data_IF_093484814402
#
_entry.id   IF_093484814402
#
_cell.length_a   1.000
_cell.length_b   1.000
_cell.length_c   1.000
_cell.angle_alpha   90.00
_cell.angle_beta   90.00
_cell.angle_gamma   90.00
#
_symmetry.space_group_name_H-M   'P 1'
#
loop_
_entity.id
_entity.type
_entity.pdbx_description
1 polymer ?
#
# COMPACT_ATOMS: atom_id res chain seq x y z
N UNK A 1 -27.10 7.32 -9.49
CA UNK A 1 -26.38 7.54 -11.13
C UNK A 1 -24.93 8.98 -10.62
N UNK A 2 -24.09 7.72 -10.43
CA UNK A 2 -22.75 8.37 -10.28
C UNK A 2 -22.73 9.12 -12.01
N UNK A 3 -22.47 10.43 -11.73
CA UNK A 3 -21.77 11.00 -13.07
C UNK A 3 -20.43 10.67 -13.01
N UNK A 4 -19.84 9.90 -13.52
CA UNK A 4 -18.81 9.42 -14.69
C UNK A 4 -18.68 10.91 -15.24
N UNK A 5 -18.22 11.82 -14.24
CA UNK A 5 -17.73 13.05 -15.60
C UNK A 5 -16.12 12.15 -15.62
N UNK A 6 -15.81 12.24 -17.04
CA UNK A 6 -14.02 12.32 -17.52
C UNK A 6 -13.93 13.36 -16.75
N UNK A 7 -12.44 13.18 -16.45
CA UNK A 7 -11.84 14.83 -15.47
C UNK A 7 -11.10 15.11 -16.44
N UNK A 8 -11.08 15.22 -17.86
CA UNK A 8 -10.76 16.25 -18.94
C UNK A 8 -11.59 16.84 -19.30
N UNK A 9 -12.98 16.92 -18.85
CA UNK A 9 -14.01 17.51 -19.18
C UNK A 9 -14.29 18.84 -18.17
N UNK A 10 -13.44 18.72 -17.07
CA UNK A 10 -13.95 19.66 -16.00
C UNK A 10 -13.17 21.02 -16.60
N UNK A 11 -13.85 22.18 -16.17
CA UNK A 11 -13.15 23.56 -16.47
C UNK A 11 -13.16 23.96 -15.27
N UNK A 12 -11.85 24.55 -14.40
CA UNK A 12 -11.90 25.17 -13.39
C UNK A 12 -12.46 26.35 -13.38
N UNK A 13 -13.19 26.55 -12.24
CA UNK A 13 -13.79 28.01 -12.34
C UNK A 13 -12.98 28.93 -11.49
N UNK A 14 -12.39 28.63 -10.42
CA UNK A 14 -11.24 29.12 -9.42
C UNK A 14 -9.59 29.53 -10.70
N UNK A 15 -9.48 30.61 -10.40
CA UNK A 15 -8.58 31.33 -10.58
C UNK A 15 -7.22 30.80 -10.08
N UNK A 16 -7.39 29.76 -9.06
CA UNK A 16 -6.27 29.97 -8.36
C UNK A 16 -5.98 28.01 -8.75
N UNK A 17 -6.70 27.34 -9.03
CA UNK A 17 -6.83 26.30 -9.62
C UNK A 17 -6.17 26.13 -10.67
N UNK A 18 -6.78 27.11 -11.66
CA UNK A 18 -6.45 27.72 -13.23
C UNK A 18 -4.68 27.27 -12.98
N UNK A 19 -3.93 28.19 -11.90
CA UNK A 19 -2.88 29.03 -11.69
C UNK A 19 -1.93 27.34 -11.09
N UNK A 20 -2.34 26.57 -10.32
CA UNK A 20 -2.03 25.88 -10.23
C UNK A 20 -1.80 24.62 -10.92
N UNK A 21 -2.84 24.10 -11.65
CA UNK A 21 -2.46 23.64 -13.20
C UNK A 21 -1.53 24.07 -14.22
N UNK A 22 -1.78 24.83 -14.55
CA UNK A 22 -0.60 26.19 -15.64
C UNK A 22 0.97 25.93 -15.35
N UNK A 23 0.95 25.71 -14.05
CA UNK A 23 2.51 25.34 -13.56
C UNK A 23 2.78 23.95 -13.55
N UNK A 24 1.54 22.71 -13.32
CA UNK A 24 1.87 21.37 -13.81
C UNK A 24 1.88 21.30 -15.22
N UNK A 25 1.59 21.87 -16.03
CA UNK A 25 1.20 21.67 -17.29
C UNK A 25 2.62 22.10 -18.13
N UNK A 26 3.27 23.62 -17.59
CA UNK A 26 4.46 23.94 -18.11
C UNK A 26 5.45 22.85 -17.61
N UNK A 27 5.39 22.10 -16.60
CA UNK A 27 6.57 21.45 -15.84
C UNK A 27 6.47 20.34 -16.37
N UNK A 28 5.43 19.65 -16.85
CA UNK A 28 5.51 18.36 -18.01
C UNK A 28 5.43 19.31 -19.33
N UNK A 29 5.28 19.92 -19.48
CA UNK A 29 5.80 20.53 -21.15
C UNK A 29 7.57 20.17 -21.02
N UNK A 30 8.38 20.98 -20.14
CA UNK A 30 9.42 21.39 -19.71
C UNK A 30 10.34 19.92 -19.69
N UNK A 31 9.34 18.74 -19.25
CA UNK A 31 9.92 17.83 -18.47
C UNK A 31 9.94 16.80 -19.84
N UNK A 32 9.01 16.48 -20.98
CA UNK A 32 8.66 16.17 -21.57
C UNK A 32 10.22 17.00 -22.71
N UNK A 33 10.00 17.99 -23.07
CA UNK A 33 11.17 18.35 -23.93
C UNK A 33 12.45 17.83 -23.50
N UNK A 34 12.65 18.33 -22.12
CA UNK A 34 14.32 17.90 -21.83
C UNK A 34 14.61 16.38 -21.88
N UNK A 35 13.56 15.64 -22.27
CA UNK A 35 13.57 13.71 -21.96
C UNK A 35 13.97 13.31 -23.33
N UNK A 36 13.83 14.85 -24.41
CA UNK A 36 13.95 14.51 -25.94
C UNK A 36 15.70 15.18 -26.39
N UNK A 37 15.95 15.92 -25.80
CA UNK A 37 17.25 16.22 -25.85
C UNK A 37 18.48 15.20 -26.23
N UNK A 38 18.58 14.34 -25.57
CA UNK A 38 19.23 13.12 -25.75
C UNK A 38 19.07 12.47 -27.09
N UNK A 39 17.61 12.42 -27.53
CA UNK A 39 17.33 11.96 -28.81
C UNK A 39 17.46 12.70 -29.89
N UNK A 40 17.64 14.27 -29.44
CA UNK A 40 17.89 15.17 -30.67
C UNK A 40 18.61 15.43 -31.16
N UNK A 41 19.96 15.04 -29.85
CA UNK A 41 21.17 15.10 -30.14
C UNK A 41 22.20 14.17 -31.09
N UNK A 42 21.47 12.90 -30.76
CA UNK A 42 21.52 11.72 -31.66
C UNK A 42 21.72 12.09 -33.29
N UNK A 43 20.70 12.74 -33.34
CA UNK A 43 20.08 13.01 -34.70
C UNK A 43 19.91 14.09 -35.46
N UNK A 44 21.21 15.28 -34.42
CA UNK A 44 20.87 16.78 -34.83
C UNK A 44 21.11 17.28 -36.48
N UNK A 45 21.52 16.62 -36.99
CA UNK A 45 21.35 16.98 -38.77
C UNK A 45 20.15 17.07 -39.16
N UNK A 46 19.08 15.98 -39.03
CA UNK A 46 17.80 16.28 -39.07
C UNK A 46 16.99 16.88 -38.46
N UNK A 47 17.72 18.17 -37.67
CA UNK A 47 16.77 18.90 -36.77
C UNK A 47 17.89 20.10 -37.07
N UNK A 48 18.64 20.45 -37.78
CA UNK A 48 19.36 21.58 -37.64
C UNK A 48 18.68 22.77 -38.87
N UNK A 49 17.98 22.57 -39.37
CA UNK A 49 17.01 23.40 -40.55
C UNK A 49 16.09 24.11 -39.87
N UNK A 50 15.80 22.89 -38.68
CA UNK A 50 14.42 23.54 -38.04
C UNK A 50 14.94 24.28 -36.32
N UNK A 51 16.06 23.94 -35.99
CA UNK A 51 16.55 24.39 -34.53
C UNK A 51 17.28 26.12 -34.90
N UNK A 52 17.89 26.30 -36.06
CA UNK A 52 18.41 27.16 -36.45
C UNK A 52 19.87 27.59 -36.21
N UNK A 53 20.93 28.29 -35.99
CA UNK A 53 22.49 28.13 -35.72
C UNK A 53 22.49 28.02 -34.40
N UNK A 54 21.99 29.00 -33.52
CA UNK A 54 22.12 28.78 -32.06
C UNK A 54 20.99 28.03 -31.27
N UNK A 55 19.99 27.18 -31.95
CA UNK A 55 19.30 26.29 -31.43
C UNK A 55 20.46 24.77 -31.61
N UNK A 56 21.07 24.49 -32.84
CA UNK A 56 22.56 23.54 -33.14
C UNK A 56 23.42 23.81 -32.30
N UNK A 57 24.40 24.70 -32.12
CA UNK A 57 25.03 25.56 -30.93
C UNK A 57 25.13 24.78 -29.87
N UNK A 58 24.05 25.58 -29.30
CA UNK A 58 23.42 25.53 -27.80
C UNK A 58 23.58 23.96 -27.13
N UNK A 59 22.74 22.97 -28.48
CA UNK A 59 22.69 21.20 -28.21
C UNK A 59 24.14 20.93 -28.53
N UNK A 60 25.22 21.19 -29.26
CA UNK A 60 26.29 20.59 -28.85
C UNK A 60 27.06 21.37 -27.90
N UNK A 61 27.03 21.94 -27.59
CA UNK A 61 27.62 22.62 -26.29
C UNK A 61 26.88 21.64 -24.90
N UNK A 62 25.74 21.74 -25.10
CA UNK A 62 25.35 20.43 -24.31
C UNK A 62 25.74 19.11 -24.58
N UNK A 63 25.78 18.10 -25.40
CA UNK A 63 26.52 17.50 -25.88
C UNK A 63 27.83 17.33 -25.27
N UNK A 64 28.79 18.09 -25.71
CA UNK A 64 29.68 18.74 -24.98
C UNK A 64 29.71 18.17 -23.38
N UNK A 65 29.24 19.17 -23.00
CA UNK A 65 29.05 19.04 -21.75
C UNK A 65 28.40 17.84 -20.85
N UNK A 66 27.48 16.51 -21.52
CA UNK A 66 26.81 15.97 -21.22
C UNK A 66 27.89 14.50 -21.46
N UNK A 67 28.78 14.81 -22.37
CA UNK A 67 29.95 13.73 -22.76
C UNK A 67 31.29 13.78 -21.26
N UNK A 68 31.46 15.19 -20.73
CA UNK A 68 32.23 15.74 -20.27
C UNK A 68 32.00 15.02 -18.77
N UNK A 69 30.63 14.90 -18.17
CA UNK A 69 29.79 14.36 -16.84
C UNK A 69 30.21 13.56 -16.71
N UNK A 70 29.76 12.53 -18.01
CA UNK A 70 29.88 10.79 -18.15
C UNK A 70 31.39 10.51 -17.74
N UNK A 71 32.55 10.85 -18.39
CA UNK A 71 33.47 10.30 -18.06
C UNK A 71 34.58 10.79 -16.62
N UNK A 72 33.52 11.79 -16.05
CA UNK A 72 34.29 12.54 -14.69
C UNK A 72 33.33 11.85 -13.58
N UNK A 73 32.27 11.25 -13.98
CA UNK A 73 31.28 10.68 -12.53
C UNK A 73 32.46 9.31 -12.03
N UNK A 74 33.19 8.87 -12.25
CA UNK A 74 34.66 7.77 -11.78
C UNK A 74 35.62 8.46 -10.55
N UNK A 75 35.91 9.97 -10.99
CA UNK A 75 36.82 10.31 -10.14
C UNK A 75 37.33 11.10 -8.92
N UNK A 76 36.07 12.09 -9.18
CA UNK A 76 35.92 13.08 -8.04
C UNK A 76 34.80 13.53 -7.80
N UNK A 77 33.85 13.48 -6.52
CA UNK A 77 32.74 13.92 -6.03
C UNK A 77 32.30 15.65 -6.41
N UNK A 78 33.24 16.26 -6.20
CA UNK A 78 33.19 17.82 -6.09
C UNK A 78 33.28 18.41 -7.24
N UNK A 79 34.05 17.81 -8.14
CA UNK A 79 34.05 18.42 -10.04
C UNK A 79 32.37 18.11 -10.46
N UNK A 80 32.14 17.05 -9.86
CA UNK A 80 30.86 16.30 -10.89
C UNK A 80 29.53 17.25 -10.15
N UNK A 81 29.71 17.79 -9.17
CA UNK A 81 28.68 18.28 -8.61
C UNK A 81 28.71 19.92 -9.57
N UNK A 82 29.94 20.23 -9.93
CA UNK A 82 29.88 21.33 -10.70
C UNK A 82 29.52 21.60 -12.04
N UNK A 83 29.79 20.23 -12.67
CA UNK A 83 29.56 19.91 -13.63
C UNK A 83 28.25 19.63 -13.88
N UNK A 84 27.58 18.78 -13.02
CA UNK A 84 26.03 18.85 -12.73
C UNK A 84 25.26 20.19 -13.17
N UNK A 85 25.61 21.65 -12.42
CA UNK A 85 24.98 22.80 -12.25
C UNK A 85 25.35 23.28 -13.50
N UNK A 86 26.51 23.32 -14.04
CA UNK A 86 26.75 23.24 -15.89
C UNK A 86 25.70 22.50 -16.59
N UNK A 87 25.46 21.60 -16.49
CA UNK A 87 24.45 20.51 -17.55
C UNK A 87 23.47 21.19 -17.12
N UNK A 88 22.73 21.64 -16.11
CA UNK A 88 21.56 22.17 -15.32
C UNK A 88 21.03 23.39 -16.34
N UNK A 89 21.85 24.24 -16.40
CA UNK A 89 22.02 25.56 -16.73
C UNK A 89 22.31 25.50 -18.12
N UNK A 90 22.73 24.84 -18.88
CA UNK A 90 22.76 24.30 -20.41
C UNK A 90 21.89 23.85 -20.93
N UNK A 91 21.07 22.99 -20.04
CA UNK A 91 19.18 22.67 -20.33
C UNK A 91 18.55 23.46 -20.04
N UNK A 92 18.81 24.13 -19.13
CA UNK A 92 17.73 25.54 -18.83
C UNK A 92 17.83 26.10 -20.41
N UNK A 93 18.70 26.52 -20.84
CA UNK A 93 19.28 27.73 -21.73
C UNK A 93 18.79 26.70 -23.61
N UNK A 94 19.13 25.48 -23.46
CA UNK A 94 18.15 24.41 -24.54
C UNK A 94 16.56 24.96 -24.61
N UNK A 95 16.41 24.44 -23.12
CA UNK A 95 14.78 24.68 -23.29
C UNK A 95 13.90 26.23 -23.37
N UNK A 96 14.87 27.68 -22.86
CA UNK A 96 14.64 29.01 -23.27
C UNK A 96 14.69 28.75 -24.89
N UNK A 97 15.24 28.71 -25.46
CA UNK A 97 15.06 28.57 -26.77
C UNK A 97 14.47 27.47 -27.48
N UNK A 98 14.05 26.34 -27.15
CA UNK A 98 12.68 25.82 -27.77
C UNK A 98 11.50 25.71 -27.42
N UNK A 99 11.33 26.10 -25.96
CA UNK A 99 10.06 26.50 -25.73
C UNK A 99 8.67 27.44 -26.02
N UNK A 100 9.82 28.59 -26.58
CA UNK A 100 8.63 29.93 -27.56
C UNK A 100 8.46 29.22 -28.77
N UNK A 101 8.81 28.27 -29.09
CA UNK A 101 8.34 28.24 -30.61
C UNK A 101 7.79 26.93 -30.68
N UNK A 102 6.06 26.14 -30.80
CA UNK A 102 5.45 25.54 -30.68
C UNK A 102 5.43 24.64 -31.81
N UNK A 103 6.05 25.01 -32.86
CA UNK A 103 6.17 24.28 -34.25
C UNK A 103 7.07 23.09 -34.02
N UNK A 104 8.15 24.29 -33.59
CA UNK A 104 9.78 23.22 -33.31
C UNK A 104 9.43 22.37 -32.29
N UNK A 105 8.86 22.02 -30.73
CA UNK A 105 8.52 21.33 -30.18
C UNK A 105 7.01 20.23 -30.34
N UNK A 106 6.31 20.67 -31.16
CA UNK A 106 5.44 19.80 -31.90
C UNK A 106 6.24 18.39 -32.92
N UNK A 107 6.99 18.90 -33.36
CA UNK A 107 8.38 18.25 -34.54
C UNK A 107 8.77 17.56 -33.39
N UNK A 108 9.43 17.78 -32.63
CA UNK A 108 10.56 17.21 -31.79
C UNK A 108 9.39 15.74 -31.30
N UNK A 109 8.65 16.40 -30.33
CA UNK A 109 7.61 15.36 -29.89
C UNK A 109 7.20 14.30 -30.84
N UNK A 110 6.56 14.43 -31.96
CA UNK A 110 6.47 13.16 -33.12
C UNK A 110 7.48 12.76 -33.54
N UNK A 111 8.76 12.83 -33.17
CA UNK A 111 9.74 12.43 -33.87
C UNK A 111 10.63 11.56 -32.91
N UNK A 112 10.60 12.01 -31.75
CA UNK A 112 11.38 11.51 -30.15
C UNK A 112 10.59 10.37 -29.68
N UNK A 113 8.77 9.98 -29.97
CA UNK A 113 8.16 9.17 -29.55
C UNK A 113 8.29 7.63 -29.83
N UNK A 114 9.20 7.33 -30.53
CA UNK A 114 9.85 6.14 -31.09
C UNK A 114 10.39 5.21 -29.96
N UNK A 115 11.23 6.11 -29.00
CA UNK A 115 11.64 5.51 -27.77
C UNK A 115 11.51 5.24 -26.37
N UNK A 116 11.58 3.80 -25.84
CA UNK A 116 11.25 4.28 -24.85
C UNK A 116 12.53 4.75 -23.53
N UNK A 117 11.97 5.43 -22.49
CA UNK A 117 12.99 6.16 -21.64
C UNK A 117 11.92 5.77 -20.28
N UNK A 118 13.02 5.41 -18.95
CA UNK A 118 12.58 5.72 -17.91
C UNK A 118 11.99 7.20 -17.51
N UNK A 119 12.38 8.21 -18.44
CA UNK A 119 11.47 9.75 -17.99
C UNK A 119 10.16 9.68 -18.75
N UNK A 120 9.49 8.81 -19.44
CA UNK A 120 8.18 8.43 -20.00
C UNK A 120 7.52 8.12 -19.21
N UNK A 121 8.05 6.69 -18.55
CA UNK A 121 6.90 6.28 -17.03
C UNK A 121 6.69 7.25 -16.42
N UNK A 122 7.72 8.18 -15.77
CA UNK A 122 7.74 9.71 -14.78
C UNK A 122 6.99 10.54 -15.67
N UNK A 123 6.89 11.14 -16.93
CA UNK A 123 5.91 11.97 -17.87
C UNK A 123 4.69 11.60 -17.46
N UNK A 124 4.38 10.06 -17.62
CA UNK A 124 3.19 9.40 -17.56
C UNK A 124 2.56 9.47 -16.07
N UNK A 125 3.10 9.57 -15.23
CA UNK A 125 2.84 9.32 -13.06
C UNK A 125 2.12 10.96 -13.54
N UNK A 126 3.17 12.04 -13.73
CA UNK A 126 3.23 13.45 -13.46
C UNK A 126 1.70 13.57 -14.05
N UNK A 127 1.26 13.12 -15.56
CA UNK A 127 0.05 13.85 -16.31
C UNK A 127 -1.11 12.96 -15.65
N UNK A 128 -0.89 11.80 -14.87
CA UNK A 128 -2.00 11.52 -13.73
C UNK A 128 -1.59 11.85 -12.61
N UNK A 129 -0.88 12.52 -11.84
CA UNK A 129 -0.86 13.29 -10.60
C UNK A 129 -1.58 14.81 -11.07
N UNK A 130 -1.25 15.29 -12.53
CA UNK A 130 -2.21 16.42 -12.83
C UNK A 130 -3.76 16.12 -12.68
N UNK A 131 -4.49 15.33 -13.20
CA UNK A 131 -5.85 14.65 -13.64
C UNK A 131 -6.18 14.24 -12.09
N UNK A 132 -5.41 13.82 -10.92
CA UNK A 132 -5.70 13.62 -9.75
C UNK A 132 -5.95 15.27 -8.89
N UNK A 133 -4.76 15.95 -9.24
CA UNK A 133 -5.03 17.55 -8.27
C UNK A 133 -6.06 18.10 -8.91
N UNK A 134 -6.54 17.60 -10.39
CA UNK A 134 -7.43 18.62 -10.58
C UNK A 134 -8.78 17.80 -10.57
N UNK A 135 -8.81 16.82 -10.24
CA UNK A 135 -10.29 16.11 -9.23
C UNK A 135 -10.34 16.73 -7.68
N UNK A 136 -9.41 16.28 -7.41
CA UNK A 136 -9.22 16.88 -5.96
C UNK A 136 -9.57 18.24 -5.83
N UNK A 137 -8.91 19.54 -6.51
CA UNK A 137 -9.21 20.83 -6.57
C UNK A 137 -10.60 21.12 -6.93
N UNK A 138 -11.37 20.54 -7.36
CA UNK A 138 -12.99 20.71 -7.94
C UNK A 138 -13.86 19.71 -7.22
N UNK A 139 -13.54 18.59 -6.25
CA UNK A 139 -14.42 18.26 -5.44
C UNK A 139 -14.23 18.86 -4.02
N UNK A 140 -15.71 19.18 -3.75
CA UNK A 140 -16.01 20.51 -2.76
C UNK A 140 -16.07 19.17 -1.18
N UNK A 141 -15.74 19.46 -0.19
CA UNK A 141 -15.20 18.59 1.08
C UNK A 141 -16.76 18.14 1.20
N UNK A 142 -18.04 18.57 0.96
CA UNK A 142 -18.96 17.61 1.31
C UNK A 142 -19.29 16.42 0.15
N UNK A 143 -18.74 16.71 -0.87
CA UNK A 143 -18.71 15.86 -2.10
C UNK A 143 -17.64 14.85 -1.43
N UNK A 144 -16.44 14.81 -1.15
CA UNK A 144 -15.76 13.85 -0.92
C UNK A 144 -16.21 13.22 0.63
N UNK A 145 -16.82 13.69 1.26
CA UNK A 145 -17.38 12.96 2.76
C UNK A 145 -18.47 12.19 2.44
N UNK A 146 -18.98 12.32 1.30
CA UNK A 146 -20.33 11.70 0.44
C UNK A 146 -19.71 10.78 0.03
N UNK A 147 -18.84 11.00 -0.72
CA UNK A 147 -18.14 9.96 -1.81
C UNK A 147 -17.62 8.66 -0.53
N UNK A 148 -17.19 8.83 0.18
CA UNK A 148 -16.34 8.38 1.57
C UNK A 148 -17.72 7.35 2.24
N UNK A 149 -18.57 7.92 2.69
CA UNK A 149 -19.83 7.58 3.02
C UNK A 149 -20.45 6.61 2.00
N UNK A 150 -20.87 6.18 0.81
CA UNK A 150 -21.44 5.89 -0.13
C UNK A 150 -20.10 4.80 -0.13
N UNK A 151 -18.54 4.47 -0.56
CA UNK A 151 -17.98 3.70 -0.48
C UNK A 151 -17.90 2.62 1.33
N UNK A 152 -18.03 3.27 2.11
CA UNK A 152 -17.83 2.29 3.32
C UNK A 152 -19.66 1.71 3.21
N UNK A 153 -20.51 2.05 2.75
CA UNK A 153 -21.76 1.73 3.02
C UNK A 153 -21.65 0.22 2.24
N UNK A 154 -21.16 0.56 0.69
CA UNK A 154 -20.79 -0.29 -0.39
C UNK A 154 -19.94 -1.74 0.35
N UNK A 155 -18.62 -1.21 1.05
CA UNK A 155 -17.81 -2.31 1.48
C UNK A 155 -18.65 -3.22 2.72
N UNK A 156 -19.46 -2.79 3.24
CA UNK A 156 -20.27 -2.66 4.05
C UNK A 156 -21.19 -3.99 3.63
N UNK A 157 -22.01 -3.91 2.60
CA UNK A 157 -22.43 -4.46 1.53
C UNK A 157 -21.98 -5.94 1.26
N UNK A 158 -20.62 -5.28 0.35
CA UNK A 158 -20.05 -6.31 0.19
C UNK A 158 -19.59 -7.70 1.07
N UNK A 159 -19.21 -7.09 1.94
CA UNK A 159 -18.70 -7.62 3.10
C UNK A 159 -19.81 -8.26 3.75
N UNK A 160 -21.26 -8.12 4.06
CA UNK A 160 -22.57 -8.92 4.44
C UNK A 160 -23.00 -9.74 3.15
N UNK A 161 -22.78 -9.53 1.98
CA UNK A 161 -23.14 -10.23 0.93
C UNK A 161 -22.19 -11.56 0.83
N UNK A 162 -20.52 -11.39 1.37
CA UNK A 162 -19.55 -12.65 0.89
C UNK A 162 -19.69 -13.01 2.37
N UNK A 163 -20.55 -12.81 3.36
CA UNK A 163 -21.06 -13.50 4.49
C UNK A 163 -22.26 -14.46 4.15
N UNK A 164 -23.15 -14.10 3.67
CA UNK A 164 -24.12 -14.45 2.98
C UNK A 164 -23.61 -15.88 2.13
N UNK A 165 -22.75 -15.45 0.82
CA UNK A 165 -22.07 -16.23 0.03
C UNK A 165 -21.85 -17.63 1.00
N UNK A 166 -20.41 -17.52 2.05
CA UNK A 166 -19.98 -18.16 2.52
C UNK A 166 -20.99 -19.19 3.30
N UNK A 167 -22.05 -18.64 3.83
CA UNK A 167 -22.93 -19.72 4.57
C UNK A 167 -23.71 -20.33 3.69
N UNK A 168 -24.23 -20.16 2.33
CA UNK A 168 -24.93 -20.90 1.33
C UNK A 168 -23.91 -21.51 0.59
N UNK A 169 -22.34 -21.68 0.99
CA UNK A 169 -22.02 -22.69 0.43
C UNK A 169 -21.45 -23.70 1.55
N UNK A 170 -21.43 -23.50 2.19
CA UNK A 170 -21.22 -24.56 3.59
C UNK A 170 -22.85 -25.30 3.55
N UNK A 171 -23.60 -24.47 3.36
CA UNK A 171 -25.41 -25.19 3.65
C UNK A 171 -25.49 -26.11 2.07
N UNK A 172 -24.34 -25.59 1.05
CA UNK A 172 -24.53 -26.58 -0.20
C UNK A 172 -23.56 -27.73 0.09
N UNK A 173 -22.42 -27.10 0.35
CA UNK A 173 -21.40 -28.00 0.94
C UNK A 173 -22.34 -29.26 2.01
N UNK A 174 -22.87 -29.47 3.07
CA UNK A 174 -23.66 -30.11 3.71
C UNK A 174 -24.65 -30.74 3.44
N UNK A 175 -25.29 -30.14 1.85
CA UNK A 175 -26.38 -31.02 1.91
C UNK A 175 -25.75 -31.63 0.69
N UNK A 176 -25.14 -31.04 0.38
CA UNK A 176 -23.83 -32.60 -0.61
C UNK A 176 -23.58 -33.66 -0.35
N UNK A 177 -22.82 -33.41 1.20
CA UNK A 177 -22.14 -34.53 1.78
C UNK A 177 -23.38 -35.56 2.56
N UNK A 178 -24.58 -34.69 2.65
CA UNK A 178 -25.57 -35.81 3.23
C UNK A 178 -26.21 -36.80 2.43
N UNK A 179 -26.02 -36.17 1.07
CA UNK A 179 -26.69 -37.11 -0.15
C UNK A 179 -25.36 -37.97 -0.30
N UNK A 180 -24.37 -37.85 -0.23
CA UNK A 180 -23.13 -38.87 -1.04
C UNK A 180 -23.68 -40.07 0.58
N UNK A 181 -23.58 -39.44 1.44
CA UNK A 181 -23.75 -40.64 2.49
C UNK A 181 -24.92 -41.21 2.30
N UNK A 182 -26.17 -40.63 1.60
CA UNK A 182 -27.18 -41.47 1.30
C UNK A 182 -27.07 -42.24 0.23
N UNK A 183 -26.72 -41.72 -0.24
CA UNK A 183 -26.21 -42.66 -1.64
C UNK A 183 -24.82 -43.97 -1.40
N UNK A 184 -24.34 -43.79 -0.57
CA UNK A 184 -23.57 -44.51 0.20
C UNK A 184 -24.14 -46.02 1.01
N UNK A 185 -25.05 -44.84 1.95
CA UNK A 185 -26.00 -46.29 2.27
C UNK A 185 -27.22 -46.93 1.73
N UNK A 186 -27.42 -46.27 0.41
CA UNK A 186 -28.37 -46.83 -0.41
C UNK A 186 -27.77 -47.65 -1.45
N UNK A 187 -26.02 -47.72 -1.84
CA UNK A 187 -25.11 -48.52 -2.75
C UNK A 187 -25.61 -49.88 -1.83
N UNK A 188 -24.61 -49.72 -0.37
CA UNK A 188 -24.77 -50.81 0.95
C UNK A 188 -26.24 -51.57 0.44
N UNK A 189 -27.01 -51.21 0.80
CA UNK A 189 -28.33 -51.73 0.65
C UNK A 189 -28.45 -52.43 -0.82
N UNK A 190 -27.90 -51.81 -1.54
CA UNK A 190 -28.24 -52.71 -2.87
C UNK A 190 -27.16 -53.90 -3.12
N UNK A 191 -26.49 -53.81 -2.15
CA UNK A 191 -25.64 -55.03 -2.52
C UNK A 191 -25.92 -56.38 -1.38
N UNK A 192 -26.59 -56.05 -0.40
CA UNK A 192 -27.65 -57.00 0.45
C UNK A 192 -28.12 -58.34 -0.42
N UNK A 193 -28.53 -57.88 -1.31
CA UNK A 193 -29.86 -58.61 -2.18
C UNK A 193 -28.97 -59.70 -2.98
N UNK A 194 -27.81 -59.07 -3.55
CA UNK A 194 -26.50 -60.44 -3.63
C UNK A 194 -26.26 -61.06 -3.06
N UNK A 195 -25.94 -60.90 -1.65
CA UNK A 195 -25.37 -61.36 -0.46
C UNK A 195 -26.37 -62.48 0.13
N UNK A 196 -27.59 -62.54 0.12
CA UNK A 196 -28.68 -62.83 0.20
C UNK A 196 -29.00 -64.11 -0.78
N UNK A 197 -28.87 -63.54 -2.20
CA UNK A 197 -28.86 -65.09 -3.16
C UNK A 197 -27.78 -65.33 -3.18
N UNK A 198 -26.79 -65.46 -2.69
CA UNK A 198 -25.09 -66.26 -2.77
C UNK A 198 -25.39 -67.68 -1.27
N UNK A 199 -26.22 -67.43 -0.47
CA UNK A 199 -26.80 -68.47 0.53
C UNK A 199 -27.23 -69.57 0.35
N UNK A 200 -26.82 -70.79 -0.32
CA UNK A 200 -27.35 -72.13 -1.03
C UNK A 200 -28.01 -73.06 0.50
N UNK A 201 -29.15 -73.11 -0.03
CA UNK A 201 -30.06 -74.06 0.46
C UNK A 201 -29.68 -75.50 1.24
N UNK A 202 -29.05 -75.23 2.94
CA UNK A 202 -28.69 -76.38 3.60
C UNK A 202 -29.28 -75.99 4.95
N UNK A 203 -30.54 -76.73 5.00
CA UNK A 203 -31.29 -76.74 6.66
C UNK A 203 -31.14 -78.32 6.31
N UNK A 204 -30.27 -78.65 7.21
CA UNK A 204 -30.15 -79.94 8.20
C UNK A 204 -29.35 -80.14 8.73
N UNK A 205 -29.37 -80.67 9.85
CA UNK A 205 -28.44 -81.01 11.24
C UNK A 205 -27.20 -81.81 11.76
N UNK A 206 -26.28 -81.83 11.50
CA UNK A 206 -25.42 -82.60 12.50
C UNK A 206 -23.86 -81.57 13.49
N UNK A 207 -24.04 -82.16 14.24
CA UNK A 207 -22.78 -82.20 15.51
C UNK A 207 -21.85 -80.87 15.59
N UNK A 208 -21.69 -80.55 16.74
CA UNK A 208 -19.87 -79.95 16.70
C UNK A 208 -18.88 -80.88 16.82
N UNK A 209 -17.64 -80.19 17.00
CA UNK A 209 -16.99 -80.15 18.27
C UNK A 209 -16.09 -78.58 17.64
N UNK A 210 -15.90 -78.47 19.09
CA UNK A 210 -14.44 -77.44 19.52
C UNK A 210 -13.03 -77.74 18.92
N UNK A 211 -13.05 -76.37 18.12
CA UNK A 211 -11.18 -75.90 18.18
C UNK A 211 -11.08 -74.37 18.37
N UNK A 212 -10.25 -74.23 19.23
CA UNK A 212 -9.83 -73.05 19.65
C UNK A 212 -8.38 -72.51 18.44
N UNK A 213 -8.84 -71.12 18.42
CA UNK A 213 -7.55 -70.44 18.51
C UNK A 213 -7.71 -69.06 17.96
N UNK A 214 -6.94 -68.13 18.47
CA UNK A 214 -7.28 -66.51 18.07
C UNK A 214 -7.12 -65.61 17.18
N UNK A 215 -7.86 -64.70 16.94
CA UNK A 215 -7.65 -63.84 15.64
C UNK A 215 -7.95 -62.42 16.46
N UNK A 216 -6.80 -61.30 16.97
CA UNK A 216 -6.45 -59.93 17.28
C UNK A 216 -7.24 -59.14 16.92
N UNK A 217 -8.17 -58.83 18.20
CA UNK A 217 -8.63 -57.22 17.94
C UNK A 217 -7.65 -56.17 17.66
N UNK A 218 -7.60 -55.45 17.34
CA UNK A 218 -6.85 -53.75 17.35
C UNK A 218 -7.09 -53.05 18.58
N UNK A 219 -6.58 -52.88 19.72
CA UNK A 219 -6.86 -52.08 20.44
C UNK A 219 -6.31 -50.21 20.22
N UNK A 220 -6.91 -49.42 20.28
CA UNK A 220 -6.75 -48.06 20.64
C UNK A 220 -7.93 -47.26 21.10
N UNK A 221 -7.82 -47.08 22.01
CA UNK A 221 -8.36 -45.77 22.73
C UNK A 221 -7.90 -45.74 24.12
N UNK A 222 -7.53 -45.26 24.35
CA UNK A 222 -6.67 -45.01 25.89
C UNK A 222 -7.87 -43.97 26.94
N UNK A 223 -8.01 -44.00 28.25
CA UNK A 223 -7.57 -43.18 29.40
C UNK A 223 -8.90 -41.88 29.30
N UNK A 224 -10.00 -42.07 30.01
CA UNK A 224 -10.75 -41.45 31.07
C UNK A 224 -11.18 -42.31 31.90
N UNK A 225 -10.64 -42.17 33.15
CA UNK A 225 -11.57 -42.87 34.03
C UNK A 225 -13.45 -42.27 34.55
N UNK A 226 -14.11 -43.55 34.30
CA UNK A 226 -15.62 -42.97 34.48
C UNK A 226 -15.85 -43.18 36.11
N UNK A 227 -16.61 -42.44 36.56
CA UNK A 227 -17.24 -42.63 38.24
C UNK A 227 -18.39 -43.55 38.54
N UNK A 228 -17.87 -44.19 39.12
CA UNK A 228 -18.11 -45.73 39.76
C UNK A 228 -19.19 -44.80 41.01
N UNK A 229 -20.60 -45.36 39.95
CA UNK A 229 -21.27 -45.37 41.43
C UNK A 229 -22.04 -46.45 41.69
N UNK A 230 -21.48 -46.88 42.65
CA UNK A 230 -22.11 -48.10 43.46
C UNK A 230 -23.60 -47.89 43.48
N UNK A 231 -24.34 -48.88 43.96
CA UNK A 231 -25.71 -48.83 44.92
C UNK A 231 -25.54 -49.39 45.91
N UNK A 232 -26.32 -48.56 47.19
CA UNK A 232 -26.55 -48.96 48.26
C UNK A 232 -27.47 -49.94 48.65
N UNK A 233 -27.13 -51.24 48.95
CA UNK A 233 -27.98 -52.62 49.67
C UNK A 233 -28.35 -51.65 51.27
N UNK A 234 -29.62 -51.16 50.73
CA UNK A 234 -30.25 -51.35 52.21
C UNK A 234 -31.39 -52.99 52.63
N UNK A 235 -30.79 -53.62 53.37
CA UNK A 235 -31.94 -55.09 53.96
C UNK A 235 -33.04 -54.22 54.67
N UNK A 236 -34.20 -55.03 54.19
CA UNK A 236 -35.07 -54.90 55.54
C UNK A 236 -36.21 -56.72 54.80
N UNK A 237 -36.49 -56.92 55.96
CA UNK A 237 -37.27 -58.51 55.67
C UNK A 237 -38.91 -59.01 55.87
N UNK A 238 -39.38 -60.10 55.45
CA UNK A 238 -40.87 -60.32 55.04
C UNK A 238 -41.61 -60.24 54.83
N UNK A 239 -42.43 -61.51 54.00
CA UNK A 239 -43.34 -61.49 53.77
C UNK A 239 -43.92 -62.35 52.58
N UNK A 240 -44.41 -63.54 52.22
CA UNK A 240 -45.07 -64.31 51.34
C UNK A 240 -46.21 -63.25 51.00
N UNK A 241 -46.47 -63.53 49.53
CA UNK A 241 -47.58 -63.62 48.46
C UNK A 241 -46.82 -64.49 47.29
N UNK A 242 -47.72 -65.29 46.87
CA UNK A 242 -47.67 -65.47 45.59
C UNK A 242 -48.46 -64.92 44.38
N UNK A 243 -47.96 -64.59 43.02
CA UNK A 243 -48.55 -64.80 41.53
C UNK A 243 -49.12 -63.68 41.01
N UNK A 244 -48.82 -62.30 41.87
CA UNK A 244 -49.50 -60.95 41.16
C UNK A 244 -48.86 -59.84 40.92
N UNK A 245 -47.90 -59.76 41.86
CA UNK A 245 -47.20 -59.05 41.92
C UNK A 245 -45.10 -58.63 40.54
N UNK A 246 -45.27 -59.86 39.80
CA UNK A 246 -44.14 -59.88 39.42
C UNK A 246 -43.89 -58.68 37.95
N UNK A 247 -45.26 -58.85 37.31
CA UNK A 247 -45.72 -58.17 36.41
C UNK A 247 -45.53 -56.43 36.37
N UNK A 248 -45.77 -55.65 38.10
CA UNK A 248 -46.07 -54.67 38.55
C UNK A 248 -44.49 -54.33 38.80
N UNK A 249 -43.18 -55.26 39.24
CA UNK A 249 -42.06 -55.30 39.71
C UNK A 249 -41.28 -55.21 38.20
N UNK A 250 -41.39 -55.98 37.37
CA UNK A 250 -40.78 -55.31 36.15
C UNK A 250 -41.43 -54.39 35.41
N UNK A 251 -42.57 -53.83 35.49
CA UNK A 251 -42.39 -52.70 34.95
C UNK A 251 -41.77 -52.02 35.88
N UNK A 252 -41.85 -51.26 36.77
CA UNK A 252 -41.02 -50.75 37.60
C UNK A 252 -39.88 -50.43 37.64
N UNK A 253 -38.73 -51.45 37.29
CA UNK A 253 -37.59 -51.70 36.69
C UNK A 253 -36.98 -51.01 35.46
N UNK A 254 -38.16 -51.53 34.48
CA UNK A 254 -37.92 -50.40 32.77
C UNK A 254 -38.10 -49.15 33.38
N UNK A 255 -39.00 -48.61 34.15
CA UNK A 255 -39.44 -47.61 34.52
C UNK A 255 -37.98 -46.73 34.82
N UNK A 256 -37.78 -47.31 36.05
CA UNK A 256 -36.23 -46.59 36.78
C UNK A 256 -35.14 -46.49 35.63
N UNK A 257 -35.04 -47.68 35.43
CA UNK A 257 -33.91 -47.87 33.88
C UNK A 257 -33.84 -46.72 32.60
N UNK A 258 -35.52 -46.35 32.71
CA UNK A 258 -35.70 -45.24 31.33
C UNK A 258 -34.91 -43.66 31.89
N UNK A 259 -35.69 -43.72 33.38
CA UNK A 259 -35.07 -42.39 34.02
C UNK A 259 -33.60 -42.36 34.26
N UNK A 260 -32.97 -43.46 34.65
CA UNK A 260 -31.63 -43.67 34.99
C UNK A 260 -30.89 -43.35 33.33
N UNK A 261 -30.89 -43.37 32.24
CA UNK A 261 -30.71 -43.28 30.80
C UNK A 261 -31.14 -41.96 30.48
N UNK A 262 -32.04 -41.29 30.91
CA UNK A 262 -32.77 -39.93 30.50
C UNK A 262 -31.68 -39.36 31.43
N UNK A 263 -31.55 -39.52 32.84
CA UNK A 263 -30.41 -38.43 33.72
C UNK A 263 -29.10 -38.20 33.20
N UNK A 264 -28.49 -39.87 32.79
CA UNK A 264 -27.17 -40.19 32.04
C UNK A 264 -26.99 -39.29 30.68
N UNK A 265 -27.93 -38.94 29.85
CA UNK A 265 -27.97 -37.87 29.33
C UNK A 265 -27.78 -36.79 29.09
N UNK A 266 -28.47 -36.34 30.30
CA UNK A 266 -28.68 -34.87 30.63
C UNK A 266 -27.46 -34.65 30.75
N UNK A 267 -27.06 -35.33 32.44
CA UNK A 267 -25.64 -35.49 32.62
C UNK A 267 -23.92 -35.32 31.41
N UNK A 268 -24.12 -36.03 30.52
CA UNK A 268 -23.66 -36.19 29.50
C UNK A 268 -23.53 -34.33 28.76
N UNK A 269 -24.56 -34.30 28.37
CA UNK A 269 -25.23 -32.92 28.13
C UNK A 269 -24.45 -31.77 28.47
N UNK A 270 -24.64 -31.92 29.83
CA UNK A 270 -24.33 -30.97 30.96
C UNK A 270 -22.61 -30.72 30.56
N UNK A 271 -21.76 -31.99 30.81
CA UNK A 271 -20.17 -31.88 31.14
C UNK A 271 -20.00 -31.49 29.28
N UNK A 272 -20.92 -31.71 28.26
CA UNK A 272 -20.40 -30.92 27.19
C UNK A 272 -20.26 -29.71 27.06
N UNK A 273 -21.56 -29.39 27.92
CA UNK A 273 -21.82 -27.85 27.66
C UNK A 273 -20.93 -26.81 28.77
N UNK A 274 -20.46 -27.32 29.75
CA UNK A 274 -18.69 -27.25 30.77
C UNK A 274 -17.23 -27.29 30.19
N UNK A 275 -17.35 -28.57 29.13
CA UNK A 275 -16.66 -28.65 27.84
C UNK A 275 -16.18 -27.45 27.29
N UNK A 276 -17.17 -27.53 26.82
CA UNK A 276 -17.42 -26.21 25.86
C UNK A 276 -17.05 -24.66 26.07
N UNK A 277 -17.52 -24.44 26.96
CA UNK A 277 -17.28 -23.17 28.11
C UNK A 277 -16.01 -23.20 28.64
N UNK A 278 -15.26 -24.28 29.27
CA UNK A 278 -14.04 -24.22 29.36
C UNK A 278 -13.03 -23.69 28.22
N UNK A 279 -13.30 -24.80 27.83
CA UNK A 279 -12.29 -24.87 25.80
C UNK A 279 -12.97 -23.25 25.45
N UNK A 280 -13.85 -22.42 25.36
CA UNK A 280 -14.38 -20.87 24.72
C UNK A 280 -13.55 -19.89 25.72
N UNK A 281 -13.37 -20.06 26.95
CA UNK A 281 -12.69 -19.50 28.03
C UNK A 281 -11.10 -19.01 27.90
N UNK A 282 -11.12 -20.73 27.84
CA UNK A 282 -9.36 -20.94 27.74
C UNK A 282 -8.56 -20.04 25.93
N UNK A 283 -9.74 -20.48 25.17
CA UNK A 283 -9.25 -19.24 23.93
C UNK A 283 -9.20 -18.04 24.04
N UNK A 284 -10.44 -17.74 24.95
CA UNK A 284 -10.40 -15.91 25.09
C UNK A 284 -8.89 -15.57 25.71
N UNK A 285 -8.81 -16.48 26.75
CA UNK A 285 -7.66 -16.09 27.98
C UNK A 285 -6.05 -16.56 27.11
N UNK A 286 -6.27 -17.19 26.09
CA UNK A 286 -4.94 -16.88 25.14
C UNK A 286 -5.11 -15.44 23.84
N UNK A 287 -6.49 -15.30 23.41
CA UNK A 287 -5.88 -14.30 22.91
C UNK A 287 -6.41 -12.78 23.09
N UNK A 288 -6.39 -12.49 24.90
CA UNK A 288 -6.39 -11.80 25.89
C UNK A 288 -4.85 -11.39 26.04
N UNK A 289 -4.34 -12.46 26.37
CA UNK A 289 -2.97 -12.50 26.44
C UNK A 289 -1.89 -12.29 25.02
N UNK A 290 -2.63 -12.93 24.03
CA UNK A 290 -1.27 -12.30 22.63
C UNK A 290 -1.60 -11.02 22.35
N UNK A 291 -3.38 -10.35 22.64
CA UNK A 291 -3.86 -8.74 22.72
C UNK A 291 -2.20 -7.86 23.41
N UNK A 292 -2.53 -8.51 24.52
CA UNK A 292 -1.24 -7.54 25.73
C UNK A 292 -0.42 -8.00 25.39
N UNK A 293 0.69 -8.80 25.35
CA UNK A 293 2.24 -8.95 24.86
C UNK A 293 2.01 -7.99 23.62
N UNK A 294 1.15 -7.83 22.56
CA UNK A 294 1.60 -7.02 21.51
C UNK A 294 1.18 -5.73 21.62
N UNK A 295 0.57 -4.82 22.15
CA UNK A 295 0.19 -3.79 23.30
C UNK A 295 1.83 -4.02 23.87
N UNK A 296 2.16 -4.16 25.06
CA UNK A 296 3.36 -4.19 25.63
C UNK A 296 5.10 -3.67 24.82
N UNK A 297 4.75 -4.61 23.64
CA UNK A 297 6.16 -3.96 22.82
C UNK A 297 5.75 -3.20 21.60
N UNK A 298 3.79 -2.46 21.53
CA UNK A 298 4.11 -1.54 20.75
C UNK A 298 4.22 -0.41 21.65
N UNK A 299 3.60 -0.51 23.15
CA UNK A 299 4.29 0.59 23.72
C UNK A 299 6.01 0.99 24.91
N UNK A 300 6.58 0.01 24.18
CA UNK A 300 7.93 -0.31 24.42
C UNK A 300 8.68 0.43 22.83
N UNK A 301 8.20 0.03 22.07
CA UNK A 301 8.62 0.82 20.54
C UNK A 301 8.38 1.98 20.95
N UNK A 302 7.05 2.60 20.75
CA UNK A 302 6.47 4.04 21.18
C UNK A 302 7.77 4.79 22.23
N UNK A 303 7.72 4.73 22.84
CA UNK A 303 8.60 4.77 24.05
C UNK A 303 10.13 5.54 23.97
N UNK A 304 10.71 3.85 22.65
CA UNK A 304 12.18 4.79 22.54
C UNK A 304 12.29 5.37 21.30
N UNK A 305 10.93 5.82 20.15
CA UNK A 305 10.69 6.68 19.61
C UNK A 305 10.83 8.29 20.08
N UNK A 306 10.13 8.23 20.98
CA UNK A 306 10.00 9.42 21.55
C UNK A 306 11.15 9.98 22.58
N UNK A 307 11.83 8.79 23.09
CA UNK A 307 13.21 9.48 23.77
C UNK A 307 13.94 9.57 22.77
N UNK A 308 14.25 8.99 21.28
CA UNK A 308 14.71 9.39 20.15
C UNK A 308 14.69 10.58 19.31
N UNK A 309 13.15 11.52 19.55
CA UNK A 309 12.26 12.69 19.54
C UNK A 309 12.86 13.38 20.17
N UNK A 310 12.68 13.28 21.33
CA UNK A 310 13.35 14.56 22.12
C UNK A 310 14.67 14.64 22.47
N UNK A 311 15.90 14.19 21.90
CA UNK A 311 17.03 13.84 21.85
C UNK A 311 17.50 14.57 20.32
N UNK A 312 16.58 14.18 19.36
CA UNK A 312 17.19 14.67 18.22
C UNK A 312 16.31 16.31 17.64
N UNK A 313 15.12 16.87 18.48
CA UNK A 313 14.36 17.48 18.35
C UNK A 313 15.20 18.82 18.45
N UNK A 314 16.23 18.94 19.42
CA UNK A 314 16.85 20.25 20.39
C UNK A 314 17.94 20.56 19.10
N UNK A 315 18.56 19.36 18.35
CA UNK A 315 20.04 19.16 17.43
C UNK A 315 18.99 20.06 16.08
N UNK A 316 18.69 19.67 15.98
CA UNK A 316 17.44 20.18 14.50
C UNK A 316 16.95 21.64 14.57
N UNK A 317 16.46 21.91 16.11
CA UNK A 317 16.01 23.62 15.99
C UNK A 317 18.09 23.98 16.21
N UNK A 318 18.39 23.64 16.07
CA UNK A 318 20.02 24.60 16.55
C UNK A 318 20.48 24.76 14.91
N UNK A 319 20.53 23.66 14.56
CA UNK A 319 20.72 23.08 12.66
C UNK A 319 20.34 24.10 12.05
N UNK A 320 18.77 24.32 12.26
CA UNK A 320 17.71 25.57 11.58
C UNK A 320 18.35 26.94 11.91
N UNK A 321 18.67 27.52 13.25
CA UNK A 321 18.96 28.35 13.69
C UNK A 321 20.25 29.04 13.21
N UNK A 322 21.29 27.98 13.10
CA UNK A 322 22.44 28.27 12.30
C UNK A 322 22.29 28.92 10.84
N UNK A 323 21.45 27.96 10.38
CA UNK A 323 21.19 28.25 8.69
C UNK A 323 20.21 29.45 8.49
N UNK A 324 19.72 29.72 9.53
CA UNK A 324 19.31 31.42 9.59
C UNK A 324 19.97 32.05 10.08
N UNK A 325 21.06 32.25 11.13
CA UNK A 325 22.01 32.94 10.84
C UNK A 325 22.87 33.26 10.08
N UNK A 326 23.53 32.16 9.31
CA UNK A 326 24.57 32.44 8.26
C UNK A 326 23.78 33.02 7.18
N UNK A 327 22.58 32.65 6.78
CA UNK A 327 21.58 33.19 5.91
C UNK A 327 21.59 34.61 5.66
N UNK A 328 20.89 35.24 6.91
CA UNK A 328 20.99 36.55 7.61
C UNK A 328 22.64 37.43 7.15
N UNK A 329 23.78 36.16 7.81
CA UNK A 329 24.77 36.78 7.49
C UNK A 329 25.34 37.14 6.05
N UNK A 330 25.45 36.35 5.23
CA UNK A 330 25.27 36.28 3.79
C UNK A 330 24.11 37.59 2.83
N UNK A 331 23.58 37.85 3.53
CA UNK A 331 22.51 38.78 2.98
C UNK A 331 22.81 39.74 3.53
N UNK A 332 23.49 40.21 4.43
CA UNK A 332 24.03 41.57 5.22
C UNK A 332 25.46 42.11 4.50
N UNK A 333 25.99 40.82 4.14
CA UNK A 333 27.65 40.64 3.84
C UNK A 333 27.19 41.67 1.93
N UNK A 334 26.32 40.69 1.36
CA UNK A 334 25.77 41.26 0.29
C UNK A 334 25.04 42.58 0.06
N UNK A 335 24.27 43.19 0.83
CA UNK A 335 23.99 44.56 1.06
C UNK A 335 25.24 45.83 0.99
N UNK A 336 26.01 45.40 1.90
CA UNK A 336 27.37 46.33 2.10
C UNK A 336 28.32 46.47 0.97
N UNK A 337 28.69 44.82 0.59
CA UNK A 337 29.14 44.94 -0.73
C UNK A 337 28.32 45.60 -2.16
N UNK A 338 26.84 45.69 -2.15
CA UNK A 338 25.95 46.26 -3.02
C UNK A 338 26.30 47.91 -2.92
N UNK A 339 26.24 48.29 -1.57
CA UNK A 339 26.82 50.01 -1.26
C UNK A 339 27.86 50.18 -1.25
N UNK A 340 28.84 48.91 -1.16
CA UNK A 340 30.70 49.40 -1.53
C UNK A 340 30.64 49.65 -2.85
N UNK A 341 30.32 48.64 -3.61
CA UNK A 341 30.17 48.95 -5.35
C UNK A 341 29.62 50.16 -5.56
N UNK A 342 28.29 50.25 -5.52
CA UNK A 342 27.55 51.84 -5.62
C UNK A 342 28.26 52.85 -5.48
N UNK A 343 29.09 53.06 -4.59
CA UNK A 343 30.00 53.87 -4.05
C UNK A 343 31.05 53.85 -5.20
N UNK A 344 32.18 53.41 -4.84
CA UNK A 344 32.62 52.68 -6.14
C UNK A 344 32.57 52.90 -7.48
N UNK A 345 31.32 52.68 -7.72
CA UNK A 345 31.05 53.87 -9.80
C UNK A 345 30.82 54.81 -9.46
N UNK A 346 29.98 54.98 -8.32
CA UNK A 346 30.16 56.86 -8.44
C UNK A 346 31.26 57.37 -8.40
N UNK A 347 31.92 57.10 -7.66
CA UNK A 347 33.77 57.90 -7.14
C UNK A 347 34.57 57.77 -8.51
N UNK A 348 34.51 56.53 -9.20
CA UNK A 348 34.89 56.03 -10.79
C UNK A 348 34.35 56.28 -11.99
N UNK A 349 33.00 56.68 -11.89
CA UNK A 349 32.38 57.98 -13.28
C UNK A 349 32.99 59.22 -12.69
N UNK A 350 32.52 59.69 -11.87
CA UNK A 350 33.20 61.41 -11.56
C UNK A 350 34.66 61.24 -11.92
N UNK A 351 35.41 60.78 -11.33
CA UNK A 351 36.79 60.76 -12.04
C UNK A 351 36.94 60.58 -13.59
N UNK A 352 36.68 59.59 -14.04
CA UNK A 352 36.54 59.07 -15.41
C UNK A 352 36.23 60.31 -16.37
N UNK A 353 35.29 60.83 -15.83
CA UNK A 353 34.37 62.21 -16.41
C UNK A 353 35.66 63.71 -16.24
N UNK A 354 35.77 63.86 -15.13
CA UNK A 354 36.77 64.51 -15.16
C UNK A 354 38.32 64.81 -15.85
N UNK A 355 38.56 63.66 -16.11
CA UNK A 355 40.17 63.53 -16.99
C UNK A 355 39.34 63.71 -18.42
N UNK A 356 38.33 63.02 -18.73
CA UNK A 356 37.89 63.69 -20.01
C UNK A 356 37.96 65.13 -20.39
N UNK A 357 36.89 65.28 -19.26
CA UNK A 357 37.00 67.27 -18.82
C UNK A 357 38.08 67.61 -19.40
N UNK A 358 39.46 67.10 -18.62
CA UNK A 358 40.35 67.90 -18.40
C UNK A 358 41.38 67.81 -19.71
N UNK A 359 41.36 66.49 -20.44
CA UNK A 359 41.77 66.47 -21.78
C UNK A 359 41.06 67.42 -22.41
N UNK A 360 40.09 67.56 -22.37
CA UNK A 360 39.37 68.70 -23.60
C UNK A 360 39.60 70.01 -23.29
N UNK A 361 39.83 70.22 -21.53
CA UNK A 361 40.05 71.89 -21.62
C UNK A 361 41.42 72.01 -21.92
N UNK A 362 42.18 71.35 -22.13
CA UNK A 362 43.57 71.18 -22.53
C UNK A 362 44.21 71.70 -24.05
N UNK A 363 42.58 71.08 -24.74
CA UNK A 363 42.74 70.74 -26.65
C UNK A 363 41.95 72.07 -26.54
N UNK A 364 40.86 72.13 -25.97
CA UNK A 364 39.93 73.89 -26.51
C UNK A 364 41.34 74.90 -26.55
N UNK A 365 42.13 75.02 -24.89
CA UNK A 365 42.86 75.75 -24.74
C UNK A 365 44.51 76.22 -25.99
N UNK A 366 44.56 75.00 -26.71
CA UNK A 366 45.46 74.71 -27.96
C UNK A 366 44.99 75.36 -28.67
N UNK A 367 43.32 75.29 -29.08
CA UNK A 367 42.94 75.74 -30.35
C UNK A 367 43.01 77.24 -30.22
N UNK A 368 42.31 77.72 -29.12
CA UNK A 368 42.48 79.10 -29.32
C UNK A 368 43.21 79.94 -29.33
N UNK A 369 44.61 79.91 -29.83
CA UNK A 369 46.29 80.20 -29.54
C UNK A 369 46.03 80.23 -30.71
N UNK A 370 45.68 79.88 -32.17
CA UNK A 370 45.63 80.57 -33.27
C UNK A 370 45.24 81.36 -34.56
N UNK A 371 43.78 81.94 -33.59
CA UNK A 371 43.21 82.95 -34.33
C UNK A 371 43.75 84.30 -33.90
N UNK A 372 44.66 84.61 -34.38
CA UNK A 372 45.99 85.80 -34.37
C UNK A 372 46.79 86.33 -34.89
N UNK A 373 45.96 86.48 -36.36
CA UNK A 373 47.15 86.91 -37.83
C UNK A 373 46.45 87.85 -38.65
#
# INVERSE_FOLDING_TARGET
LMRGLDPGSLIPDNLETKRILTVLDKMIDKLELSSMIPCVIESLDNFADILGPEGTTSLVEHQKLSKEMEYLRAEDPWSSLCLLEQLKGSTRNVLRLLLPNPVVCQVLKRQALVRESPAKVFIKALKEFRNLVLERLLTSPEEEEEKLRFMKAVSLQIKENTETITALEAELAATAQTQEEEFSIASVLGCLPQSVDDLPHSISPVHFPLHNTPGRCISVLSHHPAPRCKPNKAVLPGGNVPGSRQTSAEGTRIQSWFVFQRKCRMEAEIVNWIQKYDTDMGEKEAEYEEIQAAYEEEKAQLSLLMEKRDFLLPEYSQIEEEHRILQEKKEQASRELAIMTRAAICIQAFWRGYLIRSIFKSKLKKKGKGKGK
#
